data_IF_289867472598
#
_entry.id   IF_289867472598
#
_cell.length_a   1.000
_cell.length_b   1.000
_cell.length_c   1.000
_cell.angle_alpha   90.00
_cell.angle_beta   90.00
_cell.angle_gamma   90.00
#
_symmetry.space_group_name_H-M   'P 1'
#
loop_
_entity.id
_entity.type
_entity.pdbx_description
1 polymer ?
#
# COMPACT_ATOMS: atom_id res chain seq x y z
N UNK A 1 -29.26 52.69 2.58
CA UNK A 1 -30.16 52.70 1.97
C UNK A 1 -29.58 52.81 0.32
N UNK A 2 -29.22 51.69 -0.48
CA UNK A 2 -29.28 51.73 -1.91
C UNK A 2 -29.70 50.55 -1.91
N UNK A 3 -30.73 50.94 -3.57
CA UNK A 3 -32.01 49.98 -3.95
C UNK A 3 -31.36 49.34 -4.93
N UNK A 4 -31.80 47.83 -5.24
CA UNK A 4 -32.53 47.26 -6.48
C UNK A 4 -31.57 47.26 -7.63
N UNK A 5 -31.16 45.81 -9.06
CA UNK A 5 -32.49 45.45 -9.09
C UNK A 5 -32.15 44.30 -9.36
N UNK A 6 -33.30 43.18 -9.78
CA UNK A 6 -33.28 42.11 -10.58
C UNK A 6 -33.60 42.05 -11.83
N UNK A 7 -32.42 41.55 -12.71
CA UNK A 7 -33.05 41.36 -14.33
C UNK A 7 -33.36 39.62 -14.38
N UNK A 8 -34.62 38.90 -14.48
CA UNK A 8 -34.65 38.20 -15.20
C UNK A 8 -34.87 38.65 -16.86
N UNK A 9 -34.17 37.43 -17.46
CA UNK A 9 -34.73 37.58 -19.06
C UNK A 9 -34.40 36.22 -19.86
N UNK A 10 -35.10 36.00 -20.99
CA UNK A 10 -35.73 35.04 -21.71
C UNK A 10 -35.53 33.53 -22.57
N UNK A 11 -35.94 32.84 -22.41
CA UNK A 11 -36.29 31.40 -23.19
C UNK A 11 -36.06 31.65 -24.72
N UNK A 12 -34.97 31.50 -25.45
CA UNK A 12 -35.80 31.51 -26.89
C UNK A 12 -35.39 29.39 -27.28
N UNK A 13 -36.61 29.02 -27.81
CA UNK A 13 -36.31 27.42 -28.29
C UNK A 13 -35.77 27.94 -29.41
N UNK A 14 -34.98 26.95 -30.61
CA UNK A 14 -35.04 27.08 -31.85
C UNK A 14 -35.11 25.07 -31.98
N UNK A 15 -36.57 25.05 -32.90
CA UNK A 15 -36.48 23.72 -33.43
C UNK A 15 -36.18 23.44 -34.59
N UNK A 16 -36.11 22.36 -34.89
CA UNK A 16 -36.38 21.37 -36.01
C UNK A 16 -35.32 21.08 -36.83
N UNK A 17 -34.55 19.57 -36.78
CA UNK A 17 -35.43 18.86 -37.49
C UNK A 17 -34.65 18.42 -38.82
N UNK A 18 -33.70 17.41 -38.97
CA UNK A 18 -33.12 16.15 -39.77
C UNK A 18 -32.47 15.32 -38.73
N UNK A 19 -33.41 13.92 -39.23
CA UNK A 19 -33.68 13.16 -40.29
C UNK A 19 -32.41 12.35 -40.89
N UNK A 20 -31.62 11.66 -40.19
CA UNK A 20 -31.89 10.25 -41.34
C UNK A 20 -30.34 9.21 -40.80
N UNK A 21 -30.86 8.12 -40.81
CA UNK A 21 -30.37 6.68 -40.70
C UNK A 21 -29.03 6.81 -39.80
N UNK A 22 -29.24 6.08 -38.41
CA UNK A 22 -28.57 5.30 -38.29
C UNK A 22 -27.98 3.38 -38.77
N UNK A 23 -26.95 3.70 -39.24
CA UNK A 23 -26.23 2.55 -39.90
C UNK A 23 -26.31 1.13 -39.06
N UNK A 24 -27.44 0.32 -38.92
CA UNK A 24 -27.04 -0.83 -38.43
C UNK A 24 -26.11 -1.82 -39.24
N UNK A 25 -24.76 -1.57 -39.14
CA UNK A 25 -24.22 -2.74 -39.27
C UNK A 25 -24.33 -3.52 -38.65
N UNK A 26 -24.96 -4.53 -39.02
CA UNK A 26 -25.44 -5.70 -38.90
C UNK A 26 -23.98 -6.48 -38.35
N UNK A 27 -23.48 -6.42 -37.34
CA UNK A 27 -22.69 -7.41 -37.14
C UNK A 27 -22.50 -9.23 -37.54
N UNK A 28 -21.82 -9.65 -38.15
CA UNK A 28 -22.24 -11.34 -38.44
C UNK A 28 -22.27 -12.08 -36.94
N UNK A 29 -23.20 -12.89 -36.33
CA UNK A 29 -23.26 -13.19 -34.76
C UNK A 29 -21.75 -14.34 -34.88
N UNK A 30 -20.58 -14.04 -34.50
CA UNK A 30 -19.20 -14.53 -34.33
C UNK A 30 -19.63 -15.95 -33.67
N UNK A 31 -19.85 -17.07 -34.30
CA UNK A 31 -20.18 -18.22 -33.92
C UNK A 31 -19.12 -18.81 -32.82
N UNK A 32 -19.45 -18.41 -31.21
CA UNK A 32 -18.98 -18.79 -30.54
C UNK A 32 -17.94 -20.44 -30.35
N UNK A 33 -17.50 -20.49 -30.70
CA UNK A 33 -16.34 -21.68 -30.58
C UNK A 33 -15.92 -21.80 -29.07
N UNK A 34 -16.36 -23.10 -28.25
CA UNK A 34 -16.99 -23.56 -27.40
C UNK A 34 -14.69 -22.76 -26.59
N UNK A 35 -15.19 -22.38 -26.39
CA UNK A 35 -13.25 -21.81 -24.78
C UNK A 35 -13.22 -23.61 -24.27
N UNK A 36 -12.28 -24.00 -25.06
CA UNK A 36 -11.38 -24.75 -24.18
C UNK A 36 -10.68 -24.13 -23.49
N UNK A 37 -11.11 -24.88 -22.36
CA UNK A 37 -10.61 -24.46 -20.79
C UNK A 37 -9.10 -24.93 -20.42
N UNK A 38 -8.43 -24.06 -21.50
CA UNK A 38 -7.16 -24.16 -20.76
C UNK A 38 -7.05 -23.84 -19.43
N UNK A 39 -6.95 -24.91 -18.67
CA UNK A 39 -6.78 -24.39 -17.21
C UNK A 39 -5.15 -24.12 -17.01
N UNK A 40 -4.74 -22.95 -17.57
CA UNK A 40 -4.15 -22.20 -16.93
C UNK A 40 -3.84 -22.34 -15.54
N UNK A 41 -3.58 -23.05 -15.04
CA UNK A 41 -2.36 -23.26 -13.96
C UNK A 41 -1.20 -22.67 -13.79
N UNK A 42 -1.57 -21.63 -13.03
CA UNK A 42 -0.05 -20.65 -12.90
C UNK A 42 0.50 -21.40 -11.85
N UNK A 43 0.99 -22.25 -12.82
CA UNK A 43 2.52 -22.68 -12.63
C UNK A 43 3.56 -21.44 -12.31
N UNK A 44 3.67 -21.43 -11.35
CA UNK A 44 4.85 -21.14 -10.30
C UNK A 44 5.99 -21.86 -10.62
N UNK A 45 6.85 -21.27 -11.37
CA UNK A 45 7.96 -22.28 -11.79
C UNK A 45 8.46 -22.91 -9.92
N UNK A 46 8.18 -24.46 -9.66
CA UNK A 46 8.42 -24.94 -8.72
C UNK A 46 10.37 -25.14 -9.49
N UNK A 47 10.85 -24.44 -9.58
CA UNK A 47 12.28 -24.41 -10.04
C UNK A 47 13.08 -25.15 -8.86
N UNK A 48 13.71 -26.65 -8.68
CA UNK A 48 14.48 -26.78 -7.81
C UNK A 48 14.25 -27.11 -6.40
N UNK A 49 14.10 -28.31 -6.02
CA UNK A 49 14.30 -28.77 -4.94
C UNK A 49 15.95 -28.61 -4.90
N UNK A 50 16.40 -27.95 -4.98
CA UNK A 50 17.57 -28.06 -4.46
C UNK A 50 18.02 -27.74 -2.89
N UNK A 51 17.88 -28.77 -1.80
CA UNK A 51 17.64 -28.26 -0.39
C UNK A 51 18.94 -27.71 -0.29
N UNK A 52 19.95 -27.77 -0.82
CA UNK A 52 21.63 -26.81 -0.26
C UNK A 52 21.92 -25.65 -0.46
N UNK A 53 21.92 -24.61 -0.12
CA UNK A 53 22.19 -23.58 0.81
C UNK A 53 21.46 -22.17 0.93
N UNK A 54 20.32 -22.23 0.85
CA UNK A 54 19.78 -21.49 1.41
C UNK A 54 19.11 -21.27 2.91
N UNK A 55 19.47 -20.57 3.87
CA UNK A 55 18.90 -21.18 5.27
C UNK A 55 17.49 -21.43 5.41
N UNK A 56 17.44 -22.43 5.94
CA UNK A 56 15.86 -23.19 6.69
C UNK A 56 14.97 -22.67 7.14
N UNK A 57 15.31 -20.87 7.18
CA UNK A 57 14.54 -20.40 8.33
C UNK A 57 13.23 -19.55 6.92
N UNK A 58 13.77 -19.59 5.78
CA UNK A 58 12.30 -19.00 4.69
C UNK A 58 11.43 -19.93 4.24
N UNK A 59 11.43 -20.72 4.77
CA UNK A 59 10.45 -21.95 3.72
C UNK A 59 8.81 -22.47 3.98
N UNK A 60 8.42 -22.05 5.06
CA UNK A 60 6.77 -22.98 5.69
C UNK A 60 6.10 -21.64 5.97
N UNK A 61 6.37 -20.46 7.18
CA UNK A 61 5.63 -19.40 7.57
C UNK A 61 6.52 -18.33 7.93
N UNK A 62 6.93 -17.36 6.87
CA UNK A 62 8.25 -16.83 6.26
C UNK A 62 7.29 -15.63 7.32
N UNK A 63 8.39 -14.66 8.38
CA UNK A 63 7.90 -13.68 9.31
C UNK A 63 7.70 -12.87 8.58
N UNK A 64 7.56 -12.68 7.40
CA UNK A 64 6.76 -12.05 6.09
C UNK A 64 5.34 -12.28 6.22
N UNK A 65 4.92 -13.46 5.91
CA UNK A 65 3.70 -13.57 6.07
C UNK A 65 2.97 -13.60 7.35
N UNK A 66 3.38 -13.91 8.47
CA UNK A 66 2.95 -13.38 10.16
C UNK A 66 2.56 -12.22 10.18
N UNK A 67 3.73 -10.85 9.75
CA UNK A 67 3.30 -9.52 9.65
C UNK A 67 2.31 -9.38 8.82
N UNK A 68 2.07 -9.69 7.72
CA UNK A 68 1.60 -9.32 6.37
C UNK A 68 -0.01 -9.83 7.20
N UNK A 69 -0.25 -10.76 7.87
CA UNK A 69 -1.85 -11.14 8.32
C UNK A 69 -1.92 -10.88 9.74
N UNK A 70 -1.12 -10.59 10.52
CA UNK A 70 -1.19 -9.82 11.85
C UNK A 70 -0.37 -8.76 11.82
N UNK A 71 -0.58 -7.51 11.08
CA UNK A 71 0.78 -6.47 11.54
C UNK A 71 -0.21 -5.34 12.95
N UNK A 72 1.37 -5.91 13.73
CA UNK A 72 1.90 -4.92 14.76
C UNK A 72 1.24 -3.73 15.19
N UNK A 73 1.66 -2.89 16.00
CA UNK A 73 1.36 -1.70 16.42
C UNK A 73 0.84 -0.28 14.81
N UNK A 74 -0.26 -1.49 14.28
CA UNK A 74 -0.99 -0.55 13.70
C UNK A 74 -1.91 0.38 14.26
N UNK A 75 -1.57 1.97 13.88
CA UNK A 75 -2.62 3.12 14.21
C UNK A 75 -1.78 4.25 14.18
N UNK A 76 -2.68 5.45 14.87
CA UNK A 76 -1.74 6.56 14.47
C UNK A 76 -2.28 7.25 16.13
N UNK A 77 -1.19 8.08 16.50
CA UNK A 77 -1.00 8.81 17.39
C UNK A 77 -1.60 10.10 17.23
N UNK A 78 -1.71 11.10 18.48
CA UNK A 78 -2.22 12.78 17.94
C UNK A 78 -0.66 13.45 17.85
N UNK A 79 -0.86 14.49 16.54
CA UNK A 79 0.04 15.08 16.42
C UNK A 79 0.53 16.25 16.90
N UNK A 80 -0.80 16.51 17.73
CA UNK A 80 -0.80 17.47 18.93
C UNK A 80 0.35 17.22 19.95
N UNK A 81 0.72 16.02 20.35
CA UNK A 81 1.37 15.73 21.27
C UNK A 81 2.89 15.92 21.05
N UNK A 82 3.79 16.67 22.35
CA UNK A 82 4.82 17.24 21.75
C UNK A 82 5.92 15.90 22.10
N UNK A 83 5.67 14.71 22.80
CA UNK A 83 6.39 13.99 22.71
C UNK A 83 6.44 12.72 21.72
N UNK A 84 5.59 13.13 20.47
CA UNK A 84 5.36 12.47 19.29
C UNK A 84 5.99 13.00 17.92
N UNK A 85 6.82 12.17 17.64
CA UNK A 85 7.41 12.19 16.18
C UNK A 85 6.78 11.58 15.19
N UNK A 86 6.39 12.15 14.42
CA UNK A 86 6.09 11.83 13.19
C UNK A 86 6.48 11.39 11.68
N UNK A 87 7.01 10.86 11.21
CA UNK A 87 7.55 10.86 9.43
C UNK A 87 6.19 10.29 8.99
N UNK A 88 6.63 10.99 7.60
CA UNK A 88 5.84 10.44 6.38
C UNK A 88 6.76 10.31 5.53
N UNK A 89 6.94 9.42 4.21
CA UNK A 89 7.80 8.62 3.30
C UNK A 89 7.06 8.25 2.17
N UNK A 90 7.14 8.55 0.88
CA UNK A 90 6.61 8.01 0.28
C UNK A 90 6.34 8.63 -0.71
N UNK A 91 5.74 8.52 -1.98
CA UNK A 91 5.17 8.95 -3.07
C UNK A 91 3.39 8.54 -3.62
N UNK A 92 2.15 8.97 -3.45
CA UNK A 92 1.15 8.24 -4.18
C UNK A 92 1.20 7.78 -5.47
N UNK A 93 1.95 8.58 -6.10
CA UNK A 93 2.53 7.91 -7.60
C UNK A 93 3.32 6.70 -7.99
N UNK A 94 4.29 6.55 -7.08
CA UNK A 94 4.85 5.17 -6.73
C UNK A 94 4.05 3.65 -6.26
N UNK A 95 2.63 4.17 -5.41
CA UNK A 95 1.90 3.54 -4.92
C UNK A 95 2.86 2.54 -3.48
N UNK A 96 3.63 3.12 -3.19
CA UNK A 96 4.30 2.83 -1.71
C UNK A 96 4.02 4.42 -0.59
N UNK A 97 3.51 4.38 0.52
CA UNK A 97 3.59 5.71 1.32
C UNK A 97 3.44 4.87 2.85
N UNK A 98 4.64 5.79 3.59
CA UNK A 98 4.18 4.92 5.06
C UNK A 98 4.75 6.01 5.91
N UNK A 99 3.57 6.39 6.87
CA UNK A 99 3.81 6.99 8.00
C UNK A 99 3.91 6.34 9.03
N UNK A 100 4.89 6.37 9.76
CA UNK A 100 5.44 5.94 11.46
C UNK A 100 5.53 7.13 12.00
N UNK A 101 5.06 6.78 13.25
CA UNK A 101 4.56 7.40 14.15
C UNK A 101 5.51 7.04 15.37
N UNK A 102 6.42 7.66 16.33
CA UNK A 102 6.93 7.32 17.36
C UNK A 102 6.94 8.31 18.64
N UNK A 103 6.32 7.14 19.76
CA UNK A 103 6.45 8.17 21.24
C UNK A 103 8.14 8.02 22.05
N UNK A 104 8.15 9.47 22.50
CA UNK A 104 9.93 9.48 23.07
C UNK A 104 9.67 9.99 24.29
N UNK A 105 10.12 9.14 25.36
CA UNK A 105 10.12 9.25 26.66
C UNK A 105 11.44 10.15 26.87
N UNK A 106 11.00 11.72 27.58
CA UNK A 106 12.06 12.59 27.94
C UNK A 106 13.41 12.69 28.27
N UNK A 107 12.35 11.74 29.31
CA UNK A 107 13.56 11.48 30.62
C UNK A 107 15.20 10.88 29.87
N UNK A 108 14.35 9.84 29.54
CA UNK A 108 15.33 8.66 28.64
C UNK A 108 15.95 8.42 27.55
N UNK A 109 15.13 9.48 26.99
CA UNK A 109 15.23 9.57 25.45
C UNK A 109 15.15 7.75 24.61
N UNK A 110 14.12 7.01 25.25
CA UNK A 110 13.62 5.77 24.90
C UNK A 110 12.36 5.72 24.17
N UNK A 111 12.33 4.78 23.19
CA UNK A 111 10.88 5.07 22.42
C UNK A 111 10.08 4.12 23.11
N UNK A 112 8.72 4.36 23.53
CA UNK A 112 7.69 3.80 24.86
C UNK A 112 6.41 3.51 23.92
N UNK A 113 6.09 4.24 22.52
CA UNK A 113 5.28 3.32 21.55
C UNK A 113 5.81 4.20 20.62
N UNK A 114 4.96 3.21 19.55
CA UNK A 114 5.17 3.52 18.26
C UNK A 114 4.05 2.72 17.69
N UNK A 115 3.82 3.46 16.42
CA UNK A 115 2.35 3.47 15.45
C UNK A 115 2.34 3.59 14.21
N UNK A 116 2.63 2.79 13.22
CA UNK A 116 2.21 3.18 11.50
C UNK A 116 1.19 2.79 10.81
N UNK A 117 0.91 3.30 9.78
CA UNK A 117 0.26 3.25 9.04
C UNK A 117 1.14 3.07 7.59
N UNK A 118 1.03 2.17 6.42
CA UNK A 118 1.24 1.74 5.69
C UNK A 118 0.61 1.59 4.11
N UNK A 119 0.97 2.41 3.22
CA UNK A 119 -0.18 1.56 1.91
C UNK A 119 0.91 1.37 0.90
N UNK A 120 1.03 0.06 0.33
CA UNK A 120 1.98 -0.74 -0.14
C UNK A 120 1.68 -1.56 -0.25
N UNK A 121 3.02 -2.80 -0.92
CA UNK A 121 3.06 -3.82 -1.29
C UNK A 121 2.88 -4.95 -0.10
N UNK A 122 2.64 -6.24 0.10
CA UNK A 122 2.79 -7.24 1.24
C UNK A 122 4.01 -6.93 2.03
N UNK A 123 5.03 -7.33 0.87
CA UNK A 123 6.47 -6.76 1.81
C UNK A 123 6.99 -5.54 2.06
N UNK A 124 6.40 -4.28 1.86
CA UNK A 124 6.36 -2.93 2.77
C UNK A 124 5.46 -3.03 3.62
N UNK A 125 4.60 -3.83 4.30
CA UNK A 125 3.31 -3.73 5.23
C UNK A 125 4.38 -4.91 6.25
N UNK A 126 4.47 -6.09 5.72
CA UNK A 126 5.48 -7.05 6.68
C UNK A 126 7.04 -6.29 7.43
N UNK A 127 7.19 -5.36 6.09
CA UNK A 127 8.90 -4.45 6.81
C UNK A 127 8.51 -3.49 7.97
N UNK A 128 7.35 -2.95 7.70
CA UNK A 128 6.95 -2.12 8.55
C UNK A 128 6.65 -2.48 9.40
N UNK A 129 5.79 -3.49 10.19
CA UNK A 129 5.15 -4.19 11.20
C UNK A 129 6.38 -4.87 11.91
N UNK A 130 7.65 -5.07 11.29
CA UNK A 130 8.78 -5.55 12.19
C UNK A 130 9.74 -5.09 12.41
N UNK A 131 9.62 -3.06 11.73
CA UNK A 131 10.51 -2.35 12.30
C UNK A 131 9.80 -1.79 13.94
N UNK A 132 8.57 -1.36 13.27
CA UNK A 132 7.28 -1.21 14.84
C UNK A 132 7.65 -1.81 16.12
N UNK A 133 8.36 -3.33 16.25
CA UNK A 133 8.39 -4.37 16.78
C UNK A 133 9.77 -3.80 17.37
N UNK A 134 10.98 -3.96 16.27
CA UNK A 134 12.35 -3.81 17.04
C UNK A 134 12.60 -2.36 17.29
N UNK A 135 11.95 -1.25 17.16
CA UNK A 135 12.34 0.08 17.72
C UNK A 135 11.98 0.09 18.89
N UNK A 136 10.67 -0.25 19.27
CA UNK A 136 10.11 -0.11 20.45
C UNK A 136 11.09 -0.34 21.77
N UNK A 137 11.29 0.34 22.96
CA UNK A 137 11.91 0.20 23.97
C UNK A 137 13.74 0.16 23.51
N UNK A 138 13.61 0.81 22.32
CA UNK A 138 14.71 1.14 21.66
C UNK A 138 15.27 2.63 22.43
N UNK A 139 16.60 2.99 22.60
CA UNK A 139 16.65 4.49 22.34
C UNK A 139 17.10 4.92 20.73
N UNK A 140 16.62 6.60 20.37
CA UNK A 140 16.72 7.00 19.85
C UNK A 140 18.18 7.09 18.62
N UNK A 141 19.51 6.58 19.58
CA UNK A 141 20.61 6.64 18.90
C UNK A 141 20.40 4.93 18.24
N UNK A 142 20.08 4.17 19.12
CA UNK A 142 20.34 2.42 18.54
C UNK A 142 18.77 2.58 17.48
N UNK A 143 17.76 3.24 17.64
CA UNK A 143 16.39 2.94 16.42
C UNK A 143 17.30 3.60 15.09
N UNK A 144 18.33 4.60 15.38
CA UNK A 144 18.83 5.01 13.89
C UNK A 144 19.90 4.39 13.21
N UNK A 145 20.68 3.24 13.91
CA UNK A 145 21.80 2.90 14.03
C UNK A 145 21.36 1.42 12.87
N UNK A 146 19.60 1.13 12.81
CA UNK A 146 19.15 -0.05 12.30
C UNK A 146 19.46 0.27 10.63
N UNK A 147 19.60 -0.68 9.89
CA UNK A 147 20.29 -0.77 8.57
C UNK A 147 18.99 -1.39 7.86
N UNK A 148 18.41 -1.16 6.54
CA UNK A 148 17.69 -2.04 5.92
C UNK A 148 17.97 -3.61 5.52
N UNK A 149 19.20 -3.34 5.38
CA UNK A 149 19.98 -4.91 5.09
C UNK A 149 19.74 -5.47 6.31
N UNK A 150 19.39 -5.56 7.32
CA UNK A 150 19.31 -6.36 8.62
C UNK A 150 17.65 -6.57 8.37
N UNK A 151 16.56 -6.06 7.99
CA UNK A 151 15.40 -6.50 8.31
C UNK A 151 15.41 -6.99 6.80
N UNK A 152 15.69 -6.86 5.75
CA UNK A 152 15.72 -7.72 4.38
C UNK A 152 15.82 -8.62 4.78
N UNK A 153 17.43 -9.45 5.84
CA UNK A 153 17.67 -10.73 6.01
C UNK A 153 16.47 -11.22 6.98
N UNK A 154 16.26 -10.43 7.70
CA UNK A 154 15.00 -11.01 9.15
C UNK A 154 13.70 -11.74 7.89
N UNK A 155 13.17 -11.00 7.31
CA UNK A 155 12.56 -11.01 6.41
C UNK A 155 12.17 -12.12 5.28
N UNK A 156 13.41 -12.35 5.03
CA UNK A 156 14.06 -13.14 3.51
C UNK A 156 13.94 -12.71 2.47
N UNK A 157 13.54 -11.19 2.33
CA UNK A 157 13.18 -10.26 0.79
C UNK A 157 14.47 -10.55 -0.18
N UNK A 158 13.53 -10.83 -1.27
CA UNK A 158 14.31 -11.17 -2.56
C UNK A 158 15.20 -9.89 -2.85
N UNK A 159 16.58 -9.55 -3.34
CA UNK A 159 17.21 -9.02 -3.27
C UNK A 159 16.49 -7.23 -3.84
N UNK A 160 15.98 -7.46 -5.03
CA UNK A 160 15.05 -6.10 -5.78
C UNK A 160 13.65 -5.67 -4.96
N UNK A 161 14.14 -5.50 -3.94
CA UNK A 161 12.89 -4.97 -2.63
C UNK A 161 13.83 -4.03 -1.38
#
# INVERSE_FOLDING_TARGET
MFRRAVATAPAQASKLLTSAARPQIASPLRRATPAVAVNARRSYHEKDKSLHSLPVACAASTPLLDHYNRPRNVGSMSKADTDVGTGLVGAPACGDVMKLQIRVDPNNNTISDVKFKTFGCGSAIASSSYLTELVRGMTLEQAARIKNTEIAKELCLPPVK
#
